data_IF_579176007857
#
_entry.id   IF_579176007857
#
_cell.length_a   1.000
_cell.length_b   1.000
_cell.length_c   1.000
_cell.angle_alpha   90.00
_cell.angle_beta   90.00
_cell.angle_gamma   90.00
#
_symmetry.space_group_name_H-M   'P 1'
#
loop_
_entity.id
_entity.type
_entity.pdbx_description
1 polymer ?
#
# COMPACT_ATOMS: atom_id res chain seq x y z
N UNK A 1 -2.72 5.08 14.07
CA UNK A 1 -1.43 6.12 14.41
C UNK A 1 -0.53 5.96 12.54
N UNK A 2 0.44 6.35 12.17
CA UNK A 2 0.84 5.84 11.47
C UNK A 2 2.61 5.86 11.62
N UNK A 3 2.74 4.58 12.14
CA UNK A 3 3.60 4.04 12.75
C UNK A 3 4.27 3.21 11.51
N UNK A 4 5.07 3.95 11.01
CA UNK A 4 5.38 3.55 9.92
C UNK A 4 7.24 4.25 9.39
N UNK A 5 7.43 4.58 10.63
CA UNK A 5 9.20 5.26 10.79
C UNK A 5 10.03 4.38 9.54
N UNK A 6 10.21 4.06 8.63
CA UNK A 6 11.12 3.52 7.63
C UNK A 6 10.80 3.52 6.03
N UNK A 7 10.99 4.12 5.65
CA UNK A 7 11.53 3.51 3.54
C UNK A 7 10.68 4.01 2.91
N UNK A 8 8.95 3.24 2.57
CA UNK A 8 8.66 2.77 1.35
C UNK A 8 7.68 3.78 0.89
N UNK A 9 7.24 4.90 1.65
CA UNK A 9 6.00 5.67 1.30
C UNK A 9 5.12 4.88 1.03
N UNK A 10 4.72 3.67 1.65
CA UNK A 10 3.48 3.11 1.89
C UNK A 10 2.65 3.31 3.00
N UNK A 11 1.69 3.42 3.16
CA UNK A 11 1.08 2.98 4.96
C UNK A 11 0.10 2.11 4.56
N UNK A 12 -0.72 1.81 5.79
CA UNK A 12 -1.74 1.36 6.21
C UNK A 12 -3.17 2.16 6.22
N UNK A 13 -4.56 1.83 5.57
CA UNK A 13 -5.50 2.54 6.16
C UNK A 13 -6.16 1.71 6.44
N UNK A 14 -6.64 2.37 8.28
CA UNK A 14 -7.18 1.11 9.14
C UNK A 14 -8.83 1.13 8.51
N UNK A 15 -9.49 1.90 8.13
CA UNK A 15 -10.45 1.95 7.47
C UNK A 15 -11.17 1.36 6.27
N UNK A 16 -10.23 1.29 5.87
CA UNK A 16 -10.29 0.20 4.31
C UNK A 16 -9.95 -0.76 4.56
N UNK A 17 -8.43 -1.25 5.81
CA UNK A 17 -7.96 -2.51 5.48
C UNK A 17 -7.12 -2.78 4.44
N UNK A 18 -6.32 -1.95 4.14
CA UNK A 18 -5.51 -1.62 2.61
C UNK A 18 -4.07 -1.02 2.82
N UNK A 19 -3.33 -1.54 1.89
CA UNK A 19 -2.17 -0.76 1.96
C UNK A 19 -2.25 0.83 0.82
N UNK A 20 -2.32 2.24 1.78
CA UNK A 20 -1.83 3.06 1.11
C UNK A 20 -1.05 4.00 0.78
N UNK A 21 -0.81 4.53 -0.45
CA UNK A 21 0.05 5.44 -1.07
C UNK A 21 -0.18 5.98 -1.69
N UNK A 22 0.57 7.31 -2.42
CA UNK A 22 0.34 8.31 -3.43
C UNK A 22 0.21 7.41 -4.93
N UNK A 23 -0.75 7.90 -5.75
CA UNK A 23 -0.30 7.45 -7.23
C UNK A 23 0.86 7.32 -7.05
N UNK A 24 1.62 8.13 -7.28
CA UNK A 24 3.37 8.30 -8.20
C UNK A 24 3.93 7.38 -7.07
N UNK A 25 4.07 6.43 -5.84
CA UNK A 25 4.49 6.21 -5.11
C UNK A 25 4.41 4.41 -5.91
N UNK A 26 3.15 4.09 -6.16
CA UNK A 26 2.23 2.92 -6.55
C UNK A 26 3.27 2.57 -7.90
N UNK A 27 2.66 3.76 -8.97
CA UNK A 27 3.39 3.74 -10.23
C UNK A 27 5.08 3.39 -10.38
N UNK A 28 5.52 4.16 -9.47
CA UNK A 28 7.11 3.87 -9.65
C UNK A 28 7.39 2.02 -9.00
N UNK A 29 6.70 1.97 -8.03
CA UNK A 29 6.26 0.83 -7.54
C UNK A 29 6.05 -0.77 -8.20
N UNK A 30 5.02 -0.28 -8.84
CA UNK A 30 4.38 -0.93 -10.13
C UNK A 30 5.25 -1.37 -11.46
N UNK A 31 5.98 -0.57 -11.53
CA UNK A 31 7.19 -0.09 -12.62
C UNK A 31 8.18 -1.24 -13.00
N UNK A 32 8.54 -1.67 -11.30
CA UNK A 32 9.59 -2.68 -11.21
C UNK A 32 8.98 -4.38 -10.47
N UNK A 33 7.04 -3.47 -10.37
CA UNK A 33 7.11 -5.10 -9.69
C UNK A 33 5.61 -5.10 -10.11
N UNK A 34 4.75 -5.57 -11.55
CA UNK A 34 3.60 -5.56 -12.23
C UNK A 34 2.60 -6.07 -11.30
N UNK A 35 3.00 -7.35 -10.44
CA UNK A 35 1.86 -8.08 -9.48
C UNK A 35 1.52 -7.13 -8.42
N UNK A 36 2.03 -6.13 -8.24
CA UNK A 36 1.73 -5.52 -7.29
C UNK A 36 0.39 -4.45 -7.57
N UNK A 37 0.03 -4.39 -8.52
CA UNK A 37 -1.50 -3.72 -8.97
C UNK A 37 -1.96 -4.05 -8.27
N UNK A 38 -2.53 -5.43 -8.17
CA UNK A 38 -3.48 -6.25 -8.21
C UNK A 38 -3.86 -5.61 -6.32
N UNK A 39 -2.48 -5.24 -5.36
CA UNK A 39 -2.49 -5.03 -3.98
C UNK A 39 -3.30 -3.88 -3.92
N UNK A 40 -3.56 -2.36 -5.27
CA UNK A 40 -3.69 -0.92 -4.83
C UNK A 40 -5.27 -1.41 -4.52
N UNK A 41 -6.29 -1.98 -5.42
CA UNK A 41 -7.54 -2.06 -4.80
C UNK A 41 -7.81 -3.31 -3.67
N UNK A 42 -7.07 -4.16 -3.30
CA UNK A 42 -7.27 -5.15 -2.82
C UNK A 42 -7.66 -5.04 -1.05
N UNK A 43 -8.34 -5.02 -0.46
CA UNK A 43 -8.88 -5.17 1.02
C UNK A 43 -8.14 -6.59 1.54
N UNK A 44 -7.69 -6.34 2.90
CA UNK A 44 -7.30 -7.74 3.88
C UNK A 44 -7.90 -7.54 5.05
N UNK A 45 -9.27 -8.13 4.51
CA UNK A 45 -10.42 -7.83 6.63
C UNK A 45 -9.95 -8.78 7.57
N UNK A 46 -8.63 -9.78 7.07
CA UNK A 46 -7.96 -10.21 8.34
C UNK A 46 -6.72 -9.77 8.61
N UNK A 47 -6.55 -8.73 8.52
CA UNK A 47 -4.68 -8.01 8.82
C UNK A 47 -5.17 -7.26 9.94
N UNK A 48 -4.80 -7.60 11.24
CA UNK A 48 -4.78 -6.61 12.05
C UNK A 48 -3.02 -6.32 12.41
#
# INVERSE_FOLDING_TARGET
MLSGKDNSNFGWDENRQMVFAEDAIWNLYISSHKAADQLRHRNFLYYD
#
